data_IF_983883393671
#
_entry.id   IF_983883393671
#
_cell.length_a   1.000
_cell.length_b   1.000
_cell.length_c   1.000
_cell.angle_alpha   90.00
_cell.angle_beta   90.00
_cell.angle_gamma   90.00
#
_symmetry.space_group_name_H-M   'P 1'
#
loop_
_entity.id
_entity.type
_entity.pdbx_description
1 polymer ?
#
# COMPACT_ATOMS: atom_id res chain seq x y z
N UNK A 1 4.64 -11.40 0.57
CA UNK A 1 4.25 -10.69 -0.55
C UNK A 1 5.23 -11.10 -1.69
N UNK A 2 5.94 -11.15 -2.03
CA UNK A 2 6.67 -11.54 -3.72
C UNK A 2 6.28 -12.75 -4.12
N UNK A 3 6.47 -13.64 -3.25
CA UNK A 3 4.93 -14.87 -3.39
C UNK A 3 3.93 -14.87 -4.04
N UNK A 4 2.96 -13.53 -3.11
CA UNK A 4 1.37 -13.66 -3.51
C UNK A 4 1.37 -12.85 -5.03
N UNK A 5 2.11 -12.13 -5.26
CA UNK A 5 1.81 -10.83 -6.20
C UNK A 5 2.75 -11.48 -7.32
N UNK A 6 3.06 -12.70 -7.25
CA UNK A 6 3.77 -13.51 -8.41
C UNK A 6 2.97 -14.61 -8.67
N UNK A 7 1.78 -15.15 -7.84
CA UNK A 7 0.91 -16.10 -8.65
C UNK A 7 0.07 -15.03 -8.59
N UNK A 8 -0.61 -13.47 -8.33
CA UNK A 8 -1.38 -12.95 -8.76
C UNK A 8 -1.36 -12.38 -10.12
N UNK A 9 -0.22 -12.27 -10.52
CA UNK A 9 0.65 -12.15 -12.09
C UNK A 9 0.66 -12.66 -13.11
N UNK A 10 1.09 -14.40 -12.55
CA UNK A 10 0.76 -15.75 -13.04
C UNK A 10 -0.18 -15.80 -13.38
N UNK A 11 -1.93 -15.55 -12.43
CA UNK A 11 -2.71 -15.71 -12.71
C UNK A 11 -3.37 -14.65 -13.56
N UNK A 12 -3.03 -13.48 -13.57
CA UNK A 12 -3.80 -11.95 -14.62
C UNK A 12 -3.45 -12.82 -15.58
N UNK A 13 -2.41 -12.73 -15.82
CA UNK A 13 -1.04 -12.79 -17.50
C UNK A 13 -2.55 -13.70 -18.34
N UNK A 14 -2.21 -14.96 -17.92
CA UNK A 14 -2.94 -16.38 -18.18
C UNK A 14 -4.35 -16.11 -18.51
N UNK A 15 -5.25 -15.35 -17.75
CA UNK A 15 -6.26 -15.14 -18.06
C UNK A 15 -6.64 -14.07 -19.02
N UNK A 16 -5.49 -13.01 -19.45
CA UNK A 16 -5.58 -12.44 -20.15
C UNK A 16 -5.55 -13.03 -21.89
N UNK A 17 -4.29 -14.27 -21.92
CA UNK A 17 -3.79 -14.76 -22.81
C UNK A 17 -4.93 -16.17 -23.42
N UNK A 18 -5.84 -16.17 -22.82
CA UNK A 18 -6.70 -17.18 -23.38
C UNK A 18 -8.06 -16.16 -23.57
N UNK A 19 -8.19 -15.06 -23.71
CA UNK A 19 -8.66 -14.02 -24.39
C UNK A 19 -8.55 -13.68 -25.66
N UNK A 20 -7.02 -13.80 -25.84
CA UNK A 20 -7.10 -13.01 -27.07
C UNK A 20 -5.87 -14.26 -27.97
N UNK A 21 -6.29 -15.55 -27.52
CA UNK A 21 -5.56 -16.09 -28.45
C UNK A 21 -4.19 -16.66 -28.93
N UNK A 22 -3.56 -16.56 -27.43
CA UNK A 22 -1.97 -16.23 -27.89
C UNK A 22 -1.56 -17.13 -26.66
N UNK A 23 0.29 -18.08 -26.78
CA UNK A 23 0.05 -18.90 -25.56
C UNK A 23 0.95 -18.86 -25.33
N UNK A 24 1.34 -18.58 -24.02
CA UNK A 24 2.37 -18.03 -22.62
C UNK A 24 2.33 -18.53 -21.01
N UNK A 25 3.92 -18.46 -21.03
CA UNK A 25 4.27 -19.40 -19.58
C UNK A 25 5.02 -18.51 -18.92
N UNK A 26 4.85 -18.38 -17.78
CA UNK A 26 5.60 -17.56 -16.45
C UNK A 26 6.42 -18.10 -15.72
N UNK A 27 7.75 -17.18 -15.57
CA UNK A 27 8.92 -17.84 -14.84
C UNK A 27 9.38 -17.13 -13.48
N UNK A 28 9.87 -18.10 -12.73
CA UNK A 28 10.74 -17.33 -11.57
C UNK A 28 11.57 -15.76 -11.60
N UNK A 29 10.15 -15.10 -10.42
CA UNK A 29 11.03 -13.34 -9.93
C UNK A 29 10.49 -13.35 -8.51
N UNK A 30 11.42 -12.52 -8.09
CA UNK A 30 11.05 -11.67 -6.53
C UNK A 30 10.85 -10.79 -7.29
N UNK A 31 9.77 -10.16 -6.53
CA UNK A 31 9.32 -8.37 -6.47
C UNK A 31 9.37 -7.65 -5.12
N UNK A 32 10.74 -7.21 -4.71
CA UNK A 32 10.92 -6.21 -3.55
C UNK A 32 11.64 -5.15 -3.94
N UNK A 33 11.07 -4.31 -5.17
CA UNK A 33 12.20 -3.16 -5.80
C UNK A 33 12.32 -2.31 -4.91
N UNK A 34 13.50 -1.85 -4.16
CA UNK A 34 14.19 -0.80 -3.18
C UNK A 34 13.87 0.69 -3.67
N UNK A 35 13.21 1.30 -4.78
CA UNK A 35 12.89 2.48 -5.19
C UNK A 35 11.72 2.98 -4.92
N UNK A 36 12.18 4.20 -3.31
CA UNK A 36 10.47 4.78 -3.12
C UNK A 36 9.95 5.78 -4.29
N UNK A 37 9.77 5.02 -5.34
CA UNK A 37 8.74 5.73 -6.19
C UNK A 37 7.23 5.53 -6.40
N UNK A 38 5.86 5.84 -6.46
CA UNK A 38 4.69 5.48 -6.40
C UNK A 38 4.77 4.45 -7.74
N UNK A 39 4.16 2.92 -7.26
CA UNK A 39 4.70 1.77 -8.21
C UNK A 39 3.39 1.53 -8.48
N UNK A 40 2.66 1.69 -9.36
CA UNK A 40 1.84 1.02 -10.50
C UNK A 40 2.47 0.60 -11.64
N UNK A 41 2.49 -0.74 -11.40
CA UNK A 41 3.69 -1.63 -12.18
C UNK A 41 2.37 -2.44 -13.66
N UNK A 42 2.67 -1.83 -14.82
CA UNK A 42 2.50 -2.37 -15.85
C UNK A 42 3.13 -3.68 -16.20
N UNK A 43 2.83 -5.27 -16.25
CA UNK A 43 3.37 -6.23 -16.79
C UNK A 43 3.15 -6.30 -18.26
N UNK A 44 4.00 -6.25 -19.39
CA UNK A 44 4.13 -7.23 -20.32
C UNK A 44 4.52 -8.20 -21.05
N UNK A 45 3.62 -9.18 -22.07
CA UNK A 45 3.98 -10.51 -22.27
C UNK A 45 4.85 -10.08 -23.80
N UNK A 46 5.51 -10.94 -24.51
CA UNK A 46 5.76 -11.01 -25.95
C UNK A 46 4.98 -12.39 -26.61
N UNK A 47 4.62 -13.11 -27.73
CA UNK A 47 4.66 -14.49 -28.13
C UNK A 47 5.75 -14.69 -28.75
N UNK A 48 6.23 -16.04 -28.12
CA UNK A 48 7.28 -16.79 -28.79
C UNK A 48 8.97 -16.88 -28.08
N UNK A 49 8.69 -15.70 -27.20
CA UNK A 49 10.04 -15.67 -26.06
C UNK A 49 10.24 -15.67 -24.89
N UNK A 50 10.95 -16.34 -23.80
CA UNK A 50 10.96 -16.79 -22.65
C UNK A 50 11.19 -15.14 -22.02
N UNK A 51 10.32 -14.54 -20.87
CA UNK A 51 10.13 -13.37 -20.29
C UNK A 51 11.41 -12.36 -20.49
N UNK A 52 11.40 -11.37 -21.14
CA UNK A 52 11.70 -10.56 -20.22
C UNK A 52 11.22 -9.43 -19.30
N UNK A 53 11.66 -9.08 -18.56
CA UNK A 53 10.84 -7.67 -17.43
C UNK A 53 11.14 -6.47 -17.82
N UNK A 54 9.93 -6.14 -18.71
CA UNK A 54 9.71 -4.90 -18.81
C UNK A 54 8.60 -4.12 -17.95
N UNK A 55 8.55 -3.65 -17.27
CA UNK A 55 7.59 -2.98 -16.05
C UNK A 55 7.79 -1.26 -16.32
N UNK A 56 6.67 -0.84 -16.70
CA UNK A 56 6.41 0.95 -16.78
C UNK A 56 5.36 0.88 -15.35
N UNK A 57 6.26 2.11 -14.44
CA UNK A 57 6.12 2.50 -13.31
C UNK A 57 5.41 4.17 -13.77
N UNK A 58 3.76 3.64 -13.20
CA UNK A 58 3.00 5.15 -13.64
C UNK A 58 3.37 6.08 -12.28
N UNK A 59 3.55 7.33 -12.21
CA UNK A 59 3.21 8.40 -11.19
C UNK A 59 2.07 8.43 -10.96
N UNK A 60 0.89 8.00 -9.94
CA UNK A 60 0.01 9.21 -9.66
C UNK A 60 0.06 10.87 -9.53
N UNK A 61 -1.37 11.44 -10.21
CA UNK A 61 -0.82 12.70 -10.12
C UNK A 61 -1.56 13.02 -8.92
N UNK A 62 -0.95 13.80 -7.89
CA UNK A 62 -2.06 14.54 -7.36
C UNK A 62 -2.21 15.84 -8.08
N UNK A 63 -3.63 15.54 -7.84
CA UNK A 63 -4.31 17.06 -8.21
C UNK A 63 -3.64 18.35 -7.21
N UNK A 64 -3.16 19.21 -8.36
CA UNK A 64 -3.67 21.12 -7.03
C UNK A 64 -5.18 21.27 -6.99
N UNK A 65 -5.35 22.01 -6.02
CA UNK A 65 -6.88 22.39 -5.79
C UNK A 65 -7.18 23.20 -6.71
N UNK A 66 -6.79 23.29 -7.55
CA UNK A 66 -7.53 24.13 -8.99
C UNK A 66 -8.63 23.84 -9.97
N UNK A 67 -8.62 22.46 -10.04
CA UNK A 67 -9.56 21.75 -11.02
C UNK A 67 -10.82 21.06 -10.04
N UNK A 68 -12.35 21.28 -10.92
CA UNK A 68 -13.28 20.51 -10.26
C UNK A 68 -13.23 19.22 -10.64
N UNK A 69 -14.27 18.00 -9.63
CA UNK A 69 -13.92 16.79 -9.66
C UNK A 69 -14.07 15.46 -10.69
N UNK A 70 -15.03 15.88 -11.33
CA UNK A 70 -15.09 15.93 -13.10
C UNK A 70 -13.85 15.81 -14.27
N UNK A 71 -13.50 17.26 -13.95
CA UNK A 71 -12.26 17.63 -14.84
C UNK A 71 -11.05 17.07 -14.34
N UNK A 72 -10.90 16.64 -12.98
CA UNK A 72 -9.47 15.97 -12.59
C UNK A 72 -9.78 13.88 -12.87
N UNK A 73 -10.88 13.79 -13.11
CA UNK A 73 -11.28 11.89 -13.36
C UNK A 73 -10.83 12.04 -14.91
N UNK A 74 -11.43 13.11 -15.86
CA UNK A 74 -11.15 13.14 -17.24
C UNK A 74 -9.85 13.29 -17.30
N UNK A 75 -8.95 13.95 -16.62
CA UNK A 75 -7.63 13.92 -16.59
C UNK A 75 -6.85 12.85 -16.21
N UNK A 76 -7.41 12.13 -15.70
CA UNK A 76 -6.31 11.17 -14.65
C UNK A 76 -6.42 10.12 -15.47
N UNK A 77 -7.71 9.51 -16.44
CA UNK A 77 -8.24 8.99 -17.14
C UNK A 77 -7.40 9.25 -19.34
N UNK A 78 -6.86 10.40 -18.82
CA UNK A 78 -6.63 10.49 -20.44
C UNK A 78 -4.58 10.20 -20.03
N UNK A 79 -4.59 10.87 -19.05
CA UNK A 79 -3.52 10.55 -18.34
C UNK A 79 -2.59 8.92 -18.78
N UNK A 80 -3.75 8.08 -18.05
CA UNK A 80 -3.30 6.72 -18.17
C UNK A 80 -3.43 5.89 -19.29
N UNK A 81 -4.58 6.44 -20.25
CA UNK A 81 -4.68 6.15 -21.65
C UNK A 81 -3.07 6.15 -22.51
N UNK A 82 -2.81 7.33 -22.09
CA UNK A 82 -1.40 7.92 -23.16
C UNK A 82 -0.45 7.54 -22.28
N UNK A 83 -0.25 6.83 -21.25
CA UNK A 83 0.94 6.22 -20.49
C UNK A 83 1.14 4.58 -21.08
N UNK A 84 -0.50 4.22 -21.33
CA UNK A 84 -0.41 2.94 -21.97
C UNK A 84 0.07 2.81 -23.17
N UNK A 85 -0.96 3.32 -24.08
CA UNK A 85 -0.48 3.91 -25.58
C UNK A 85 1.03 4.35 -25.68
N UNK A 86 1.70 4.63 -25.06
CA UNK A 86 2.95 5.22 -24.95
C UNK A 86 3.82 3.86 -24.92
N UNK A 87 3.92 2.74 -24.06
CA UNK A 87 4.16 1.49 -23.74
C UNK A 87 3.98 0.64 -24.76
N UNK A 88 2.73 0.63 -25.10
CA UNK A 88 2.20 -0.26 -26.27
C UNK A 88 3.30 -0.11 -27.25
N UNK A 89 3.18 0.99 -27.32
CA UNK A 89 3.68 1.76 -29.05
C UNK A 89 5.71 1.52 -28.77
N UNK A 90 6.14 1.84 -27.81
CA UNK A 90 7.29 1.77 -27.74
C UNK A 90 8.30 0.76 -27.37
N UNK A 91 7.07 -0.45 -27.29
CA UNK A 91 7.72 -1.86 -27.11
C UNK A 91 6.53 -2.96 -27.64
N UNK A 92 6.61 -2.31 -28.59
CA UNK A 92 5.74 -3.43 -29.70
C UNK A 92 6.93 -4.13 -30.13
N UNK A 93 6.40 -6.00 -30.45
CA UNK A 93 4.59 -6.38 -30.32
C UNK A 93 4.39 -6.47 -29.27
N UNK A 94 5.12 -5.94 -27.76
CA UNK A 94 4.44 -6.44 -26.76
C UNK A 94 3.21 -5.73 -26.17
N UNK A 95 2.55 -6.58 -25.37
CA UNK A 95 1.30 -5.89 -24.77
C UNK A 95 1.17 -5.78 -23.33
N UNK A 96 0.70 -4.88 -23.17
CA UNK A 96 0.11 -5.25 -21.44
C UNK A 96 -0.71 -6.52 -21.26
N UNK A 97 -0.07 -7.59 -20.05
CA UNK A 97 -0.47 -8.46 -19.68
C UNK A 97 -1.68 -8.06 -18.05
N UNK A 98 -1.22 -7.21 -17.20
CA UNK A 98 -1.97 -7.18 -16.09
C UNK A 98 -1.67 -5.49 -15.78
N UNK A 99 -2.22 -4.90 -14.72
CA UNK A 99 -2.15 -3.71 -13.82
C UNK A 99 -1.59 -4.36 -12.55
N UNK A 100 -1.04 -3.98 -12.04
CA UNK A 100 -0.37 -4.46 -10.64
C UNK A 100 -0.29 -2.56 -9.68
N UNK A 101 -1.18 -2.57 -8.55
CA UNK A 101 -0.89 -1.22 -7.82
C UNK A 101 -1.10 -1.84 -6.13
N UNK A 102 -0.34 -1.32 -5.14
CA UNK A 102 -1.00 -0.83 -3.75
C UNK A 102 -1.91 -0.01 -4.03
N UNK A 103 -3.34 -0.45 -3.49
CA UNK A 103 -4.30 0.67 -2.82
C UNK A 103 -4.21 1.17 -1.86
N UNK A 104 -4.95 2.63 -2.09
CA UNK A 104 -4.91 3.27 -1.11
C UNK A 104 -3.44 4.22 -0.63
N UNK A 105 -2.48 3.21 0.04
CA UNK A 105 -1.31 3.35 0.37
C UNK A 105 -0.22 2.70 0.35
N UNK A 106 0.69 3.05 -0.21
CA UNK A 106 2.21 2.39 -0.35
C UNK A 106 2.61 2.49 0.72
N UNK A 107 3.24 1.03 1.47
CA UNK A 107 3.65 1.48 2.24
C UNK A 107 5.05 1.11 2.92
N UNK A 108 5.85 0.67 1.66
CA UNK A 108 7.62 0.11 1.96
C UNK A 108 8.44 1.37 1.18
N UNK A 109 6.90 2.23 -0.17
CA UNK A 109 7.68 3.51 -0.54
C UNK A 109 7.78 5.01 0.28
N UNK A 110 7.20 4.25 1.46
CA UNK A 110 7.59 5.80 2.07
C UNK A 110 6.10 6.10 3.03
N UNK A 111 4.96 5.51 3.01
CA UNK A 111 3.27 5.95 3.47
C UNK A 111 3.02 6.58 2.75
N UNK A 112 2.97 6.08 1.25
CA UNK A 112 2.45 7.46 0.49
C UNK A 112 1.19 6.89 0.38
N UNK A 113 0.17 8.02 0.67
CA UNK A 113 -1.22 7.85 0.41
C UNK A 113 -1.38 8.17 -1.48
N UNK A 114 -1.72 7.57 -1.85
CA UNK A 114 -2.29 7.60 -3.57
C UNK A 114 -3.90 8.02 -3.17
N UNK A 115 -3.86 9.40 -4.58
CA UNK A 115 -5.10 9.78 -4.33
C UNK A 115 -6.78 8.72 -4.89
N UNK A 116 -7.58 8.50 -4.27
CA UNK A 116 -8.32 7.57 -4.84
C UNK A 116 -8.86 8.01 -6.18
N UNK A 117 -9.20 9.19 -6.65
CA UNK A 117 -10.03 9.35 -8.23
C UNK A 117 -9.00 8.30 -9.09
N UNK A 118 -7.64 8.91 -8.68
CA UNK A 118 -6.43 7.98 -9.80
C UNK A 118 -6.62 6.59 -9.87
N UNK A 119 -6.56 6.17 -8.81
CA UNK A 119 -6.50 4.56 -8.73
C UNK A 119 -8.34 3.86 -9.54
N UNK A 120 -9.28 4.98 -9.03
CA UNK A 120 -9.84 4.22 -9.80
C UNK A 120 -10.16 4.61 -11.35
N UNK A 121 -10.07 5.63 -11.68
CA UNK A 121 -10.03 6.04 -13.08
C UNK A 121 -8.66 5.37 -13.83
N UNK A 122 -7.81 4.96 -13.30
CA UNK A 122 -6.66 3.64 -13.55
C UNK A 122 -7.31 2.06 -13.66
N UNK A 123 -7.92 2.07 -12.23
CA UNK A 123 -9.12 0.87 -12.63
C UNK A 123 -10.10 0.53 -13.48
N UNK A 124 -10.91 1.87 -13.97
CA UNK A 124 -12.05 2.11 -15.25
C UNK A 124 -11.03 2.17 -16.63
N UNK A 125 -9.87 2.62 -16.84
CA UNK A 125 -9.48 2.10 -17.98
C UNK A 125 -9.02 0.97 -18.36
N UNK A 126 -8.28 -0.04 -16.98
CA UNK A 126 -8.11 -1.11 -17.45
C UNK A 126 -9.07 -2.15 -17.74
N UNK A 127 -10.26 -1.49 -16.92
CA UNK A 127 -11.53 -2.53 -17.38
C UNK A 127 -12.02 -2.29 -18.99
N UNK A 128 -11.76 -1.02 -19.55
CA UNK A 128 -12.43 -0.67 -20.62
C UNK A 128 -11.56 -1.42 -21.43
N UNK A 129 -9.82 -1.72 -21.17
CA UNK A 129 -8.91 -1.97 -22.13
C UNK A 129 -8.67 -3.75 -21.84
N UNK A 130 -9.63 -4.33 -21.21
CA UNK A 130 -9.95 -5.57 -20.89
C UNK A 130 -8.59 -6.00 -19.99
N UNK A 131 -7.20 -5.21 -19.49
CA UNK A 131 -6.44 -5.47 -19.13
C UNK A 131 -6.65 -5.86 -17.43
N UNK A 132 -6.10 -6.93 -16.96
CA UNK A 132 -6.29 -7.49 -15.83
C UNK A 132 -5.65 -6.64 -14.40
N UNK A 133 -6.57 -6.45 -13.39
CA UNK A 133 -6.15 -5.44 -12.10
C UNK A 133 -6.43 -6.48 -11.02
N UNK A 134 -4.90 -6.09 -10.57
CA UNK A 134 -4.24 -7.03 -9.75
C UNK A 134 -4.01 -6.14 -8.25
N UNK A 135 -4.30 -6.51 -6.90
CA UNK A 135 -4.47 -5.32 -5.99
C UNK A 135 -3.17 -5.75 -4.86
N UNK A 136 -1.82 -5.40 -4.51
CA UNK A 136 -1.43 -5.98 -3.96
C UNK A 136 -2.12 -5.27 -2.63
N UNK A 137 -2.90 -5.82 -1.90
CA UNK A 137 -2.90 -5.77 -0.49
C UNK A 137 -2.64 -6.59 0.74
N UNK A 138 -1.33 -6.68 0.66
CA UNK A 138 -0.82 -7.47 1.88
C UNK A 138 -0.48 -6.42 2.82
N UNK A 139 -0.54 -4.79 1.97
CA UNK A 139 -0.10 -3.86 3.28
C UNK A 139 -1.78 -3.27 3.61
N UNK A 140 -2.16 -3.01 2.61
CA UNK A 140 -3.66 -2.13 2.89
C UNK A 140 -4.69 -2.77 2.93
N UNK A 141 -5.02 -3.86 3.11
CA UNK A 141 -5.97 -4.75 3.36
C UNK A 141 -5.83 -4.93 5.01
N UNK A 142 -7.22 -5.58 5.16
CA UNK A 142 -7.83 -6.24 6.33
C UNK A 142 -7.80 -5.20 7.50
N UNK A 143 -8.24 -3.82 7.12
CA UNK A 143 -8.65 -3.11 8.15
C UNK A 143 -7.68 -2.27 8.30
N UNK A 144 -5.87 -2.22 7.63
CA UNK A 144 -5.19 -1.66 7.70
C UNK A 144 -5.49 0.10 6.95
N UNK A 145 -6.16 -0.01 6.51
CA UNK A 145 -6.88 1.20 5.74
C UNK A 145 -8.22 1.94 6.15
N UNK A 146 -9.01 1.29 7.30
CA UNK A 146 -10.12 1.55 7.97
C UNK A 146 -11.42 1.11 7.35
N UNK A 147 -10.89 0.03 6.59
CA UNK A 147 -12.28 -0.99 6.10
C UNK A 147 -11.56 -2.56 5.61
N UNK A 148 -12.55 -3.39 6.08
CA UNK A 148 -11.64 -4.63 5.29
C UNK A 148 -10.95 -5.01 4.01
N UNK A 149 -11.25 -4.33 3.20
CA UNK A 149 -10.07 -4.16 1.72
C UNK A 149 -10.07 -2.59 1.33
N UNK A 150 -8.57 -2.55 0.99
CA UNK A 150 -8.75 -1.17 0.45
C UNK A 150 -9.69 -1.13 -1.03
N UNK A 151 -9.75 -2.22 -1.89
CA UNK A 151 -10.65 -2.38 -2.84
C UNK A 151 -12.30 -1.60 -2.78
N UNK A 152 -12.87 -2.41 -1.39
CA UNK A 152 -14.16 -1.55 -1.13
C UNK A 152 -13.89 0.05 -0.50
N UNK A 153 -12.96 0.43 -0.22
CA UNK A 153 -12.87 1.88 0.41
C UNK A 153 -12.71 2.86 -1.30
N UNK A 154 -11.88 2.05 -1.70
CA UNK A 154 -11.82 2.60 -3.40
C UNK A 154 -13.29 2.49 -3.94
N UNK A 155 -13.68 1.70 -3.90
CA UNK A 155 -15.08 1.03 -4.52
C UNK A 155 -15.29 0.44 -5.97
N UNK A 156 -13.60 -0.22 -6.12
CA UNK A 156 -12.88 -1.55 -6.96
C UNK A 156 -13.23 -2.26 -6.99
N UNK A 157 -13.49 -3.73 -7.90
CA UNK A 157 -13.36 -4.50 -7.84
C UNK A 157 -12.17 -5.45 -8.56
N UNK A 158 -10.99 -5.98 -7.91
CA UNK A 158 -9.96 -6.64 -8.66
C UNK A 158 -10.27 -7.93 -9.48
N UNK A 159 -9.17 -8.10 -10.20
CA UNK A 159 -9.38 -9.33 -11.45
C UNK A 159 -8.37 -10.57 -9.84
N UNK A 160 -7.42 -9.81 -9.28
CA UNK A 160 -6.93 -11.13 -8.38
C UNK A 160 -6.72 -9.91 -7.02
N UNK A 161 -6.25 -10.44 -5.84
CA UNK A 161 -6.02 -9.61 -4.70
C UNK A 161 -4.97 -10.86 -4.26
N UNK A 162 -4.27 -9.73 -3.33
CA UNK A 162 -2.96 -10.68 -2.60
C UNK A 162 -3.27 -9.96 -1.10
N UNK A 163 -3.09 -11.01 -0.24
CA UNK A 163 -3.45 -10.93 1.07
C UNK A 163 -2.29 -11.26 1.95
N UNK A 164 -2.01 -10.86 3.26
CA UNK A 164 -0.79 -11.27 4.09
C UNK A 164 -0.91 -10.89 5.18
N UNK A 165 0.40 -10.67 6.01
CA UNK A 165 0.46 -9.53 6.92
C UNK A 165 -0.81 -10.07 8.08
N UNK A 166 -1.67 -8.84 8.46
CA UNK A 166 -2.79 -8.94 9.14
C UNK A 166 -3.38 -10.03 9.09
N UNK A 167 -3.56 -10.84 7.61
CA UNK A 167 -4.22 -12.06 7.93
C UNK A 167 -4.07 -13.01 8.82
N UNK A 168 -2.92 -13.30 9.59
CA UNK A 168 -2.62 -14.58 10.66
C UNK A 168 -2.58 -13.04 11.78
N UNK A 169 -2.55 -12.29 11.54
CA UNK A 169 -2.47 -11.25 12.75
C UNK A 169 -0.94 -10.84 13.30
N UNK A 170 0.05 -11.39 12.26
CA UNK A 170 1.64 -11.77 12.29
C UNK A 170 1.96 -12.91 13.73
N UNK A 171 1.03 -13.56 13.86
CA UNK A 171 1.28 -14.58 14.40
C UNK A 171 2.37 -16.01 13.52
N UNK A 172 1.50 -16.20 11.78
CA UNK A 172 1.97 -17.08 11.52
C UNK A 172 2.55 -16.34 9.51
N UNK A 173 3.80 -16.97 8.97
CA UNK A 173 3.51 -16.79 8.24
C UNK A 173 2.44 -17.76 7.19
N UNK A 174 1.43 -16.31 6.48
CA UNK A 174 0.69 -16.96 5.47
C UNK A 174 0.43 -15.56 4.85
N UNK A 175 0.02 -16.70 3.30
CA UNK A 175 -0.75 -15.27 2.15
C UNK A 175 -1.77 -15.63 1.28
N UNK A 176 -2.66 -15.02 0.83
CA UNK A 176 -3.80 -15.69 -0.14
C UNK A 176 -3.65 -14.67 -1.28
N UNK A 177 -3.86 -15.52 -2.98
CA UNK A 177 -4.14 -15.04 -3.93
C UNK A 177 -5.56 -15.06 -3.85
N UNK A 178 -6.52 -14.33 -3.49
CA UNK A 178 -7.99 -14.10 -4.66
C UNK A 178 -7.95 -13.94 -5.88
N UNK A 179 -8.62 -14.58 -6.58
CA UNK A 179 -8.88 -14.24 -8.15
C UNK A 179 -10.55 -14.42 -8.16
N UNK A 180 -10.92 -14.05 -9.31
CA UNK A 180 -12.24 -14.04 -9.42
C UNK A 180 -12.42 -15.20 -10.56
N UNK A 181 -13.90 -15.70 -10.82
CA UNK A 181 -14.26 -16.79 -11.34
C UNK A 181 -13.72 -16.96 -12.67
N UNK A 182 -13.48 -15.72 -13.51
CA UNK A 182 -12.77 -15.47 -14.81
C UNK A 182 -11.53 -15.85 -15.07
N UNK A 183 -10.72 -15.76 -14.03
CA UNK A 183 -9.56 -15.63 -14.12
C UNK A 183 -9.39 -17.18 -13.56
N UNK A 184 -10.28 -18.06 -12.44
CA UNK A 184 -9.76 -19.12 -12.39
C UNK A 184 -10.49 -20.15 -13.16
N UNK A 185 -11.32 -19.57 -13.92
CA UNK A 185 -12.01 -20.82 -15.55
C UNK A 185 -11.13 -20.41 -16.59
N UNK A 186 -9.83 -19.46 -16.25
CA UNK A 186 -8.83 -19.65 -17.51
C UNK A 186 -8.00 -20.67 -17.85
N UNK A 187 -7.76 -21.24 -16.10
CA UNK A 187 -7.07 -22.30 -16.18
C UNK A 187 -7.57 -24.05 -15.87
N UNK A 188 -8.89 -24.10 -16.55
CA UNK A 188 -9.81 -24.99 -16.48
C UNK A 188 -9.58 -25.81 -18.12
N UNK A 189 -9.14 -27.11 -18.15
CA UNK A 189 -9.00 -27.23 -19.36
C UNK A 189 -8.81 -29.09 -18.88
N UNK A 190 -8.63 -29.34 -20.31
CA UNK A 190 -8.97 -31.33 -20.99
C UNK A 190 -7.87 -32.09 -19.91
N UNK A 191 -7.08 -31.15 -19.75
CA UNK A 191 -5.70 -31.47 -19.15
C UNK A 191 -5.31 -30.67 -17.77
N UNK A 192 -4.40 -31.84 -17.19
CA UNK A 192 -3.30 -31.12 -16.18
C UNK A 192 -2.36 -29.58 -16.97
N UNK A 193 -1.99 -29.79 -17.76
CA UNK A 193 -1.14 -28.56 -18.66
C UNK A 193 -1.91 -27.12 -18.74
N UNK A 194 -3.60 -27.21 -18.61
CA UNK A 194 -4.12 -26.10 -18.67
C UNK A 194 -4.20 -25.69 -17.32
N UNK A 195 -3.84 -26.21 -15.85
CA UNK A 195 -4.02 -25.83 -14.57
C UNK A 195 -2.76 -25.00 -14.14
N UNK A 196 -2.87 -24.33 -13.45
CA UNK A 196 -1.95 -23.14 -12.65
C UNK A 196 -1.19 -24.65 -11.91
N UNK A 197 0.35 -24.54 -12.29
CA UNK A 197 1.01 -25.69 -12.30
C UNK A 197 2.01 -24.84 -11.01
N UNK A 198 1.78 -24.34 -10.17
CA UNK A 198 2.61 -23.79 -9.35
C UNK A 198 2.02 -23.82 -7.61
N UNK A 199 2.64 -24.71 -6.91
CA UNK A 199 2.97 -24.59 -5.67
C UNK A 199 3.74 -24.69 -4.72
N UNK A 200 3.53 -24.47 -3.63
CA UNK A 200 4.62 -24.47 -2.18
C UNK A 200 4.58 -25.97 -1.48
N UNK A 201 5.82 -26.18 -1.15
CA UNK A 201 5.49 -27.36 0.22
C UNK A 201 4.23 -27.72 1.53
N UNK A 202 4.31 -26.15 1.82
CA UNK A 202 3.40 -25.54 2.69
C UNK A 202 2.21 -24.51 2.76
N UNK A 203 1.83 -24.86 1.07
CA UNK A 203 1.00 -24.18 0.76
C UNK A 203 -0.83 -24.99 1.49
N UNK A 204 -1.16 -24.09 2.03
CA UNK A 204 -2.55 -24.39 2.89
C UNK A 204 -2.17 -25.04 4.17
N UNK A 205 -0.57 -24.46 4.85
CA UNK A 205 -0.72 -25.49 5.57
C UNK A 205 -1.15 -25.29 7.01
N UNK A 206 -1.88 -25.94 7.81
CA UNK A 206 -3.30 -25.73 8.95
C UNK A 206 -3.13 -24.57 9.91
N UNK A 207 -1.52 -24.78 10.51
CA UNK A 207 -1.56 -24.06 11.53
C UNK A 207 -1.62 -22.61 10.49
N UNK A 208 -1.29 -22.05 9.78
CA UNK A 208 -1.17 -20.94 9.01
C UNK A 208 -3.14 -20.64 8.88
N UNK A 209 -3.86 -21.87 8.43
CA UNK A 209 -4.80 -21.17 8.15
C UNK A 209 -5.52 -21.10 9.36
N UNK A 210 -5.79 -21.61 10.51
CA UNK A 210 -5.99 -21.68 11.98
C UNK A 210 -5.52 -20.48 12.57
N UNK A 211 -4.53 -19.88 12.56
CA UNK A 211 -3.99 -18.33 12.44
C UNK A 211 -4.62 -17.57 11.64
N UNK A 212 -4.99 -17.29 10.71
CA UNK A 212 -5.78 -16.44 9.59
C UNK A 212 -7.44 -16.27 10.33
N UNK A 213 -7.90 -17.74 10.44
CA UNK A 213 -8.96 -17.73 10.75
C UNK A 213 -9.63 -17.13 12.24
N UNK A 214 -8.56 -17.75 13.24
CA UNK A 214 -8.54 -16.82 14.18
C UNK A 214 -8.28 -15.03 14.23
N UNK A 215 -7.50 -14.71 13.36
CA UNK A 215 -6.77 -13.31 13.13
C UNK A 215 -8.32 -12.39 12.40
N UNK A 216 -8.93 -12.91 11.48
CA UNK A 216 -9.95 -12.70 11.16
C UNK A 216 -11.35 -12.59 11.81
N UNK A 217 -11.29 -13.64 12.82
CA UNK A 217 -12.54 -13.25 13.47
C UNK A 217 -12.69 -12.30 14.80
N UNK A 218 -11.41 -12.00 15.18
CA UNK A 218 -11.14 -10.97 16.17
C UNK A 218 -10.98 -9.59 15.81
N UNK A 219 -10.68 -9.65 14.79
CA UNK A 219 -10.60 -8.29 13.69
C UNK A 219 -12.37 -7.79 13.06
N UNK A 220 -13.02 -8.97 12.82
CA UNK A 220 -14.34 -8.35 12.16
C UNK A 220 -15.48 -8.91 13.35
N UNK A 221 -15.15 -9.20 14.52
CA UNK A 221 -16.21 -9.16 15.50
C UNK A 221 -15.91 -7.97 16.33
N UNK A 222 -17.14 -7.16 16.82
CA UNK A 222 -17.31 -5.81 17.20
C UNK A 222 -17.25 -5.92 18.72
N UNK A 223 -17.06 -7.04 19.37
CA UNK A 223 -16.70 -7.41 21.11
C UNK A 223 -15.15 -7.20 21.58
N UNK A 224 -14.22 -7.52 20.12
CA UNK A 224 -13.02 -7.81 20.51
C UNK A 224 -12.26 -6.37 19.67
N UNK A 225 -13.05 -6.12 18.62
CA UNK A 225 -12.70 -5.00 18.03
C UNK A 225 -13.82 -3.40 18.29
N UNK A 226 -13.43 -2.95 19.07
CA UNK A 226 -13.85 -1.78 19.65
C UNK A 226 -14.04 -0.44 18.49
N UNK A 227 -12.94 -0.69 17.66
CA UNK A 227 -13.39 0.23 16.31
C UNK A 227 -13.64 0.06 15.64
N UNK A 228 -14.44 -1.14 15.31
CA UNK A 228 -15.87 -1.60 14.15
C UNK A 228 -17.19 -0.47 14.60
N UNK A 229 -17.40 0.30 12.96
CA UNK A 229 -18.87 1.35 13.06
C UNK A 229 -19.90 0.46 13.48
N UNK A 230 -20.56 0.78 14.30
CA UNK A 230 -21.82 0.81 15.03
C UNK A 230 -22.79 1.52 14.70
N UNK A 231 -24.45 1.25 14.93
CA UNK A 231 -25.13 2.00 14.84
C UNK A 231 -24.81 3.27 15.67
N UNK A 232 -25.30 4.56 15.08
CA UNK A 232 -24.65 5.55 16.15
C UNK A 232 -23.50 6.38 15.98
N UNK A 233 -22.79 5.61 15.65
CA UNK A 233 -20.94 5.99 15.52
C UNK A 233 -20.69 6.07 14.19
N UNK A 234 -21.15 5.50 13.43
CA UNK A 234 -20.66 6.13 11.87
C UNK A 234 -19.54 7.06 11.40
N UNK A 235 -18.60 6.75 10.71
CA UNK A 235 -17.93 8.16 10.45
C UNK A 235 -18.59 8.62 9.36
N UNK A 236 -19.58 7.91 8.09
CA UNK A 236 -19.72 7.73 6.82
C UNK A 236 -21.57 9.04 7.17
N UNK A 237 -21.99 8.00 7.92
CA UNK A 237 -23.42 8.98 8.17
C UNK A 237 -23.71 7.87 10.07
N UNK A 238 -23.95 9.39 10.56
CA UNK A 238 -24.53 9.11 12.16
C UNK A 238 -25.37 8.45 11.81
N UNK A 239 -26.38 8.46 11.50
CA UNK A 239 -27.85 8.19 11.72
C UNK A 239 -28.21 6.80 10.68
N UNK A 240 -26.77 5.80 10.18
CA UNK A 240 -26.67 4.43 9.89
C UNK A 240 -27.27 3.51 11.10
N UNK A 241 -28.40 2.88 10.94
CA UNK A 241 -28.60 2.01 11.50
C UNK A 241 -28.26 0.07 11.27
N UNK A 242 -27.19 0.27 10.36
CA UNK A 242 -26.68 -0.68 10.28
C UNK A 242 -24.78 -0.79 9.69
N UNK A 243 -24.50 -1.24 10.46
CA UNK A 243 -22.89 -0.95 10.75
C UNK A 243 -22.45 -1.19 9.22
N UNK A 244 -21.66 -0.30 8.88
CA UNK A 244 -20.68 -0.03 7.66
C UNK A 244 -19.58 -1.03 6.95
N UNK A 245 -19.00 -1.77 8.26
CA UNK A 245 -18.05 -2.74 8.12
C UNK A 245 -16.60 -1.66 8.34
N UNK A 246 -16.62 -0.37 8.35
CA UNK A 246 -15.52 0.39 8.53
C UNK A 246 -15.13 0.46 10.11
N UNK A 247 -13.82 1.03 10.35
CA UNK A 247 -13.46 1.33 11.44
C UNK A 247 -13.48 3.05 11.56
N UNK A 248 -14.09 3.07 13.48
CA UNK A 248 -13.85 4.36 13.46
C UNK A 248 -12.71 5.00 13.20
N UNK A 249 -12.54 6.74 13.23
CA UNK A 249 -11.01 6.98 12.98
C UNK A 249 -10.42 6.93 14.50
N UNK A 250 -9.27 6.42 14.09
CA UNK A 250 -8.69 6.15 15.32
C UNK A 250 -7.59 6.66 15.73
N UNK A 251 -6.88 7.93 14.65
CA UNK A 251 -6.17 9.16 15.33
C UNK A 251 -7.16 10.46 14.87
N UNK A 252 -6.85 10.91 16.37
CA UNK A 252 -7.65 11.93 16.60
C UNK A 252 -7.28 13.23 15.53
N UNK A 253 -8.26 13.51 14.87
CA UNK A 253 -8.29 14.43 13.70
C UNK A 253 -8.11 16.10 14.39
N UNK A 254 -8.91 16.19 15.20
CA UNK A 254 -8.72 17.93 15.61
C UNK A 254 -7.69 17.56 16.58
N UNK A 255 -6.68 17.03 17.44
CA UNK A 255 -5.75 17.11 17.98
C UNK A 255 -4.62 16.08 17.34
N UNK A 256 -4.06 15.31 17.44
CA UNK A 256 -3.36 14.67 16.94
C UNK A 256 -2.50 14.98 15.85
N UNK A 257 -3.32 14.57 14.45
CA UNK A 257 -3.56 15.14 13.43
C UNK A 257 -3.05 16.57 13.03
N UNK A 258 -3.54 17.38 13.76
CA UNK A 258 -3.24 18.97 13.60
C UNK A 258 -1.99 19.27 14.11
N UNK A 259 -1.86 19.25 15.51
CA UNK A 259 -0.56 19.31 16.11
C UNK A 259 0.56 19.01 15.37
N UNK A 260 0.78 17.85 14.72
CA UNK A 260 1.76 17.11 13.97
C UNK A 260 1.70 18.15 12.59
N UNK A 261 0.47 18.25 11.92
CA UNK A 261 0.71 18.90 10.32
C UNK A 261 1.23 20.22 10.75
N UNK A 262 1.26 21.13 11.40
CA UNK A 262 1.71 22.37 11.91
C UNK A 262 2.58 22.72 12.49
N UNK A 263 3.96 21.37 12.87
CA UNK A 263 4.64 20.87 13.38
C UNK A 263 6.28 21.78 12.08
N UNK A 264 6.98 22.66 12.46
CA UNK A 264 7.91 23.03 12.01
C UNK A 264 8.76 21.88 10.85
N UNK A 265 9.21 21.00 11.62
CA UNK A 265 10.03 19.73 10.58
C UNK A 265 9.25 18.89 10.10
N UNK A 266 8.03 19.09 9.78
CA UNK A 266 6.80 18.32 9.24
C UNK A 266 6.57 18.70 8.18
N UNK A 267 6.69 17.99 6.67
CA UNK A 267 6.76 18.46 5.14
C UNK A 267 5.62 17.90 4.70
N UNK A 268 5.22 17.04 5.25
CA UNK A 268 3.59 16.27 4.76
C UNK A 268 3.45 14.88 6.20
N UNK A 269 1.86 14.98 6.61
CA UNK A 269 1.55 14.36 7.27
C UNK A 269 0.58 13.31 6.38
N UNK A 270 0.07 11.90 6.96
CA UNK A 270 -0.76 10.97 6.66
C UNK A 270 -1.48 9.89 7.71
N UNK A 271 -2.76 10.27 7.80
CA UNK A 271 -3.13 9.47 8.37
C UNK A 271 -4.72 8.63 7.91
N UNK A 272 -3.97 7.53 7.47
CA UNK A 272 -5.26 5.91 6.75
C UNK A 272 -5.61 5.36 8.12
N UNK A 273 -6.43 5.03 8.15
CA UNK A 273 -6.85 3.77 9.30
C UNK A 273 -6.61 3.91 9.83
N UNK A 274 -5.42 2.85 10.41
CA UNK A 274 -4.68 2.28 12.02
C UNK A 274 -2.93 3.10 11.44
N UNK A 275 -2.68 3.60 10.46
CA UNK A 275 -1.21 4.40 9.85
C UNK A 275 -1.26 5.89 10.61
N UNK A 276 -0.44 5.96 10.63
CA UNK A 276 -0.37 7.62 11.03
C UNK A 276 1.72 8.22 10.85
N UNK A 277 1.35 8.86 9.43
CA UNK A 277 3.40 8.63 8.85
C UNK A 277 3.00 10.37 8.85
N UNK A 278 4.60 10.20 9.44
CA UNK A 278 5.29 12.11 9.25
C UNK A 278 6.13 11.98 8.29
N UNK A 279 6.45 12.71 7.28
CA UNK A 279 7.24 12.94 6.31
C UNK A 279 8.39 14.28 6.96
N UNK A 280 9.32 14.34 7.30
CA UNK A 280 10.34 15.24 7.64
C UNK A 280 10.52 16.30 6.46
N UNK A 281 10.71 17.32 6.93
CA UNK A 281 11.23 18.90 5.96
C UNK A 281 12.50 18.61 6.08
N UNK A 282 13.84 18.26 4.67
CA UNK A 282 14.83 18.13 4.20
C UNK A 282 15.30 19.58 4.75
N UNK A 283 16.90 19.92 4.63
CA UNK A 283 17.35 21.32 4.96
C UNK A 283 17.50 21.42 3.76
N UNK A 284 17.19 20.89 2.77
CA UNK A 284 17.36 21.28 1.27
C UNK A 284 16.05 22.06 0.45
N UNK A 285 15.05 21.43 1.42
CA UNK A 285 13.84 21.94 0.73
C UNK A 285 13.75 23.65 0.35
N UNK A 286 14.48 24.70 1.08
CA UNK A 286 13.90 26.03 0.96
C UNK A 286 14.83 26.69 -0.78
N UNK A 287 15.13 26.25 -1.20
CA UNK A 287 15.27 27.08 -2.49
C UNK A 287 15.53 26.33 -4.01
N UNK A 288 14.78 25.23 -4.08
CA UNK A 288 14.28 24.31 -5.44
C UNK A 288 12.93 24.64 -5.85
N UNK A 289 12.06 25.09 -6.47
CA UNK A 289 11.14 24.99 -7.24
C UNK A 289 11.70 24.39 -8.76
N UNK A 290 12.24 22.76 -8.39
CA UNK A 290 11.86 22.54 -9.37
C UNK A 290 12.44 20.43 -9.30
N UNK A 291 10.85 19.97 -10.24
CA UNK A 291 10.96 18.78 -9.99
C UNK A 291 12.28 17.92 -9.88
N UNK A 292 13.08 17.64 -9.33
CA UNK A 292 14.20 17.09 -9.02
C UNK A 292 14.90 16.99 -7.70
N UNK A 293 14.71 16.62 -6.60
CA UNK A 293 15.26 16.20 -5.58
C UNK A 293 15.76 14.74 -4.95
N UNK A 294 16.55 14.31 -5.64
CA UNK A 294 17.48 13.23 -5.05
C UNK A 294 18.40 13.56 -3.76
N UNK A 295 17.62 13.47 -2.93
CA UNK A 295 18.44 13.98 -1.60
C UNK A 295 17.48 13.10 -0.32
N UNK A 296 18.05 12.33 -0.46
CA UNK A 296 17.70 11.29 0.79
C UNK A 296 17.10 10.17 0.36
N UNK A 297 16.03 10.04 -0.35
CA UNK A 297 15.15 8.66 -0.79
C UNK A 297 15.06 7.66 0.65
N UNK A 298 15.30 6.20 0.58
CA UNK A 298 15.66 5.26 2.03
C UNK A 298 16.77 5.43 2.97
N UNK A 299 17.51 6.61 2.23
CA UNK A 299 18.71 6.45 3.08
C UNK A 299 18.90 8.04 3.52
N UNK A 300 17.92 8.30 3.74
CA UNK A 300 17.57 9.82 4.60
C UNK A 300 17.91 9.27 6.36
N UNK A 301 18.30 10.13 6.95
CA UNK A 301 18.68 9.70 8.45
C UNK A 301 18.16 10.77 9.60
N UNK A 302 17.04 11.41 8.37
CA UNK A 302 16.73 12.59 9.03
C UNK A 302 15.38 12.32 10.12
N UNK A 303 14.70 11.22 9.63
CA UNK A 303 13.54 10.40 10.53
C UNK A 303 14.38 9.97 12.17
N UNK A 304 15.92 9.61 11.81
CA UNK A 304 16.69 8.60 12.83
C UNK A 304 16.73 9.16 13.87
N UNK A 305 16.97 10.51 14.16
CA UNK A 305 16.99 11.07 15.60
C UNK A 305 15.70 10.86 16.35
N UNK A 306 14.54 11.51 15.40
CA UNK A 306 12.95 10.74 16.25
C UNK A 306 12.74 9.80 16.37
N UNK A 307 13.23 8.57 15.75
CA UNK A 307 13.15 7.38 15.75
C UNK A 307 13.45 6.59 17.55
N UNK A 308 15.19 7.31 17.58
CA UNK A 308 15.84 7.00 18.26
C UNK A 308 15.23 7.62 20.01
N UNK A 309 14.52 8.86 19.79
CA UNK A 309 14.22 9.56 20.99
C UNK A 309 12.80 8.76 21.57
N UNK A 310 12.21 8.51 20.19
CA UNK A 310 11.26 7.58 20.90
C UNK A 310 11.04 6.39 21.32
N UNK A 311 12.18 5.70 20.87
CA UNK A 311 12.54 4.27 21.63
C UNK A 311 13.23 4.89 22.97
N UNK A 312 14.07 5.55 22.63
CA UNK A 312 15.04 5.51 23.86
C UNK A 312 13.97 6.28 25.32
N UNK A 313 13.65 7.42 25.01
CA UNK A 313 12.67 8.15 26.25
C UNK A 313 11.50 7.66 26.19
N UNK A 314 10.28 7.48 25.25
CA UNK A 314 9.29 6.91 25.22
C UNK A 314 8.75 5.69 24.91
N UNK A 315 9.65 4.60 25.23
CA UNK A 315 9.32 3.61 24.73
C UNK A 315 9.28 3.03 23.57
N UNK A 316 8.84 3.74 22.34
CA UNK A 316 8.13 3.16 21.45
C UNK A 316 9.04 2.67 20.11
N UNK A 317 8.86 1.45 20.01
CA UNK A 317 9.62 0.91 19.11
C UNK A 317 8.74 1.39 17.27
N UNK A 318 9.38 2.18 16.53
CA UNK A 318 9.28 2.81 15.42
C UNK A 318 10.96 2.76 14.07
N UNK A 319 9.98 2.58 13.21
CA UNK A 319 11.11 2.39 12.54
C UNK A 319 10.94 3.59 11.16
N UNK A 320 12.56 4.32 10.88
CA UNK A 320 12.68 4.86 9.78
C UNK A 320 12.36 4.60 8.37
N UNK A 321 11.81 5.55 7.60
CA UNK A 321 11.34 5.24 5.63
C UNK A 321 12.25 6.31 5.55
N UNK A 322 13.48 6.63 5.47
CA UNK A 322 13.92 7.70 4.75
C UNK A 322 13.40 8.82 5.65
N UNK A 323 13.09 10.22 5.21
CA UNK A 323 12.33 11.13 6.20
C UNK A 323 11.27 10.52 6.50
N UNK A 324 10.54 9.78 6.39
CA UNK A 324 9.50 9.35 7.11
C UNK A 324 9.27 8.86 8.37
N UNK A 325 8.45 8.98 9.25
CA UNK A 325 8.78 8.33 10.96
C UNK A 325 7.34 7.99 10.40
N UNK A 326 6.68 6.92 10.72
CA UNK A 326 5.52 6.36 11.32
C UNK A 326 5.21 5.46 12.33
N UNK A 327 3.89 5.66 12.64
CA UNK A 327 3.45 4.70 13.61
C UNK A 327 2.36 4.03 13.24
N UNK A 328 2.03 2.74 13.97
CA UNK A 328 1.15 1.67 13.28
C UNK A 328 0.32 0.93 14.50
N UNK A 329 -0.80 1.29 14.65
CA UNK A 329 -1.34 0.36 15.63
C UNK A 329 -1.94 -0.94 15.05
N UNK A 330 -2.56 -1.58 15.63
CA UNK A 330 -3.55 -3.08 15.18
C UNK A 330 -5.14 -2.40 15.22
N UNK A 331 -5.82 -2.94 14.53
CA UNK A 331 -7.31 -2.49 14.39
C UNK A 331 -7.73 -2.59 15.34
N UNK A 332 -7.42 -3.18 16.13
CA UNK A 332 -8.36 -3.15 17.34
C UNK A 332 -7.73 -2.09 18.55
N UNK A 333 -6.84 -1.76 18.21
CA UNK A 333 -6.45 -0.35 19.16
C UNK A 333 -7.49 0.38 19.90
N UNK A 334 -6.80 0.61 21.21
CA UNK A 334 -7.84 1.77 21.99
C UNK A 334 -6.95 2.87 21.48
N UNK A 335 -7.92 4.06 21.29
CA UNK A 335 -7.95 4.84 21.09
C UNK A 335 -7.60 5.52 21.55
N UNK A 336 -6.85 5.70 23.02
CA UNK A 336 -6.10 6.33 23.78
C UNK A 336 -4.85 6.15 23.62
N UNK A 337 -4.62 4.83 23.37
CA UNK A 337 -2.88 4.42 23.01
C UNK A 337 -2.35 4.94 21.59
N UNK A 338 -3.44 5.39 20.83
CA UNK A 338 -3.42 6.04 19.47
C UNK A 338 -2.92 7.61 19.64
N UNK A 339 -3.73 8.09 20.82
CA UNK A 339 -3.80 9.75 20.93
C UNK A 339 -2.20 9.70 21.44
N UNK A 340 -2.09 8.89 22.81
CA UNK A 340 -0.99 8.34 23.58
C UNK A 340 0.40 8.67 22.39
N UNK A 341 0.43 7.58 21.68
CA UNK A 341 1.65 7.31 20.65
C UNK A 341 1.48 8.76 19.73
N UNK A 342 0.76 9.36 19.30
CA UNK A 342 0.80 10.58 18.52
C UNK A 342 1.50 12.17 19.07
N UNK A 343 0.52 11.73 20.96
CA UNK A 343 1.59 13.13 21.55
C UNK A 343 2.93 12.49 22.05
N UNK A 344 3.10 11.36 22.19
CA UNK A 344 5.16 11.14 22.05
C UNK A 344 5.55 11.45 21.06
N UNK A 345 5.17 11.42 19.63
CA UNK A 345 5.64 11.32 18.22
C UNK A 345 5.68 13.35 18.06
N UNK A 346 4.77 13.82 18.81
CA UNK A 346 4.86 15.39 18.70
C UNK A 346 5.97 16.06 19.75
N UNK A 347 6.00 15.44 21.01
CA UNK A 347 7.14 15.55 21.49
C UNK A 347 8.39 15.82 21.61
N UNK A 348 8.89 14.32 20.61
CA UNK A 348 10.02 13.60 20.47
C UNK A 348 10.00 15.00 19.32
N UNK A 349 9.40 15.48 17.87
CA UNK A 349 9.78 16.62 17.18
C UNK A 349 9.99 17.57 17.58
N UNK A 350 9.55 17.94 19.28
CA UNK A 350 9.89 19.60 19.99
C UNK A 350 11.61 19.30 20.63
N UNK A 351 11.48 18.16 20.47
CA UNK A 351 12.82 17.45 21.76
C UNK A 351 14.03 17.37 20.59
N UNK A 352 13.84 17.46 19.31
CA UNK A 352 14.53 17.34 18.13
C UNK A 352 14.63 18.74 17.80
N UNK A 353 13.87 19.69 17.65
CA UNK A 353 14.24 21.11 17.66
C UNK A 353 14.99 21.91 18.09
N UNK A 354 14.85 21.33 19.59
CA UNK A 354 15.61 22.07 20.16
C UNK A 354 16.82 22.05 20.04
N UNK A 355 17.71 23.48 20.65
CA UNK A 355 19.38 23.06 19.75
C UNK A 355 19.94 22.60 20.73
N UNK A 356 20.40 21.53 19.97
CA UNK A 356 20.99 20.35 21.00
C UNK A 356 22.17 21.35 21.97
N UNK A 357 21.95 20.54 23.11
CA UNK A 357 23.24 20.56 24.29
C UNK A 357 24.20 19.69 24.14
N UNK A 358 25.14 20.36 23.57
CA UNK A 358 26.09 19.80 22.93
C UNK A 358 26.23 18.48 23.82
N UNK A 359 26.06 17.05 23.21
CA UNK A 359 26.91 16.06 23.61
C UNK A 359 27.57 15.15 22.50
N UNK A 360 28.88 15.37 23.15
CA UNK A 360 29.99 15.01 22.59
C UNK A 360 30.35 13.86 21.87
N UNK A 361 29.28 12.70 22.19
CA UNK A 361 29.44 11.17 22.09
C UNK A 361 29.00 10.74 20.77
N UNK A 362 28.99 11.20 19.56
CA UNK A 362 28.56 10.61 17.98
C UNK A 362 30.02 9.54 17.83
N UNK A 363 30.42 8.61 17.88
CA UNK A 363 30.93 7.68 17.74
C UNK A 363 30.09 6.77 16.36
N UNK A 364 30.66 6.93 15.46
CA UNK A 364 30.34 5.85 14.02
C UNK A 364 30.01 4.03 14.62
N UNK A 365 29.74 3.82 15.49
CA UNK A 365 30.24 2.42 16.01
C UNK A 365 28.72 2.11 16.39
N UNK A 366 27.57 1.59 15.98
CA UNK A 366 26.37 0.46 16.28
C UNK A 366 25.88 0.20 14.82
N UNK A 367 26.22 -0.83 14.68
CA UNK A 367 25.88 -1.49 13.29
C UNK A 367 23.83 -1.56 12.96
N UNK A 368 23.84 -1.02 12.36
CA UNK A 368 22.15 -0.50 11.68
C UNK A 368 22.01 -1.67 10.79
N UNK A 369 21.51 -3.12 11.26
CA UNK A 369 20.78 -4.26 10.55
C UNK A 369 19.61 -3.27 10.01
N UNK A 370 19.77 -3.22 9.03
CA UNK A 370 18.46 -2.60 7.67
C UNK A 370 17.15 -3.32 7.97
#
# INVERSE_FOLDING_TARGET
MARCNRLGIEGGAYSWNRRTSESVRVAGGSWIHPLGCLNVTLVSCRPGLPWTKSCRTLRALTATAAAGPDSLTAAYRSYVNAAIDDFEAAKAPARLAACVMEPLLQGAGGMLVVEPGFQRALAEVCRTRQLPLILDEVFSGLYRTGALTAAARLGITPDVACLGKLLTGGAAPMAVTLATREVFEAFAGPSKLFALLHGHSYTAYPVGCAAAVASLELLSNAETNPNLCAPGRCPKNPTCTTPCGRLLPIWDEQHAVSVLSYHPLVSRIAAVGTVLAVELATTASATASSAQSSGGGYGSVSAVQVVRRLRDVYGIYARPLGPVVYLMVPPTARRETASWLADCLARALDECTAPAVADSTLTEADGVVV
#
